data_IF_764095019356
#
_entry.id   IF_764095019356
#
_cell.length_a   1.000
_cell.length_b   1.000
_cell.length_c   1.000
_cell.angle_alpha   90.00
_cell.angle_beta   90.00
_cell.angle_gamma   90.00
#
_symmetry.space_group_name_H-M   'P 1'
#
loop_
_entity.id
_entity.type
_entity.pdbx_description
1 polymer ?
#
# COMPACT_ATOMS: atom_id res chain seq x y z
N UNK A 1 7.39 -7.51 -3.90
CA UNK A 1 5.75 -7.82 -3.47
C UNK A 1 4.61 -6.62 -3.78
N UNK A 2 3.24 -6.71 -3.79
CA UNK A 2 2.10 -6.07 -3.92
C UNK A 2 1.59 -5.90 -2.64
N UNK A 3 1.43 -4.88 -1.77
CA UNK A 3 0.86 -4.12 -0.79
C UNK A 3 -0.02 -3.87 -0.92
N UNK A 4 -1.25 -4.05 -0.18
CA UNK A 4 -2.27 -3.61 0.26
C UNK A 4 -3.50 -5.16 0.38
N UNK A 5 -4.46 -4.42 1.61
CA UNK A 5 -5.61 -5.39 2.02
C UNK A 5 -6.63 -4.51 2.54
N UNK A 6 -7.65 -4.20 1.69
CA UNK A 6 -8.40 -3.38 2.37
C UNK A 6 -8.32 -1.28 1.90
N UNK A 7 -7.38 -1.09 1.60
CA UNK A 7 -6.94 0.60 1.41
C UNK A 7 -8.02 0.85 0.06
N UNK A 8 -8.32 0.49 -0.95
CA UNK A 8 -9.20 0.75 -1.83
C UNK A 8 -10.12 1.44 -1.46
N UNK A 9 -10.46 2.26 -2.12
CA UNK A 9 -12.24 3.17 -2.47
C UNK A 9 -13.41 2.41 -2.62
N UNK A 10 -13.30 1.42 -3.72
CA UNK A 10 -14.27 0.61 -3.74
C UNK A 10 -14.13 -0.63 -2.87
N UNK A 11 -12.77 -1.15 -2.59
CA UNK A 11 -12.80 -2.50 -1.40
C UNK A 11 -14.07 -2.71 -0.75
N UNK A 12 -14.52 -3.52 -1.07
CA UNK A 12 -15.58 -4.38 0.55
C UNK A 12 -14.96 -4.71 2.12
N UNK A 13 -13.51 -5.42 1.33
CA UNK A 13 -13.01 -6.28 2.56
C UNK A 13 -12.78 -5.68 3.97
N UNK A 14 -12.99 -4.59 3.71
CA UNK A 14 -13.08 -3.86 5.69
C UNK A 14 -14.50 -3.93 5.93
N UNK A 15 -15.37 -4.00 4.97
CA UNK A 15 -16.97 -3.85 5.54
C UNK A 15 -17.29 -5.47 6.06
N UNK A 16 -17.21 -6.17 4.92
CA UNK A 16 -17.38 -7.57 4.99
C UNK A 16 -16.59 -8.29 5.50
N UNK A 17 -15.25 -8.57 5.83
CA UNK A 17 -14.77 -9.24 6.45
C UNK A 17 -14.08 -8.62 7.99
N UNK A 18 -13.90 -7.41 8.35
CA UNK A 18 -13.90 -6.62 9.36
C UNK A 18 -11.82 -6.69 9.11
N UNK A 19 -11.08 -6.89 7.77
CA UNK A 19 -9.80 -7.21 7.82
C UNK A 19 -9.63 -5.94 6.80
N UNK A 20 -7.95 -5.25 7.51
CA UNK A 20 -7.28 -4.19 6.86
C UNK A 20 -6.55 -3.63 7.23
N UNK A 21 -5.37 -3.15 6.66
CA UNK A 21 -4.56 -2.35 7.13
C UNK A 21 -4.21 -1.18 6.83
N UNK A 22 -4.21 0.00 7.46
CA UNK A 22 -3.98 1.60 6.64
C UNK A 22 -2.40 1.21 5.95
N UNK A 23 -2.75 1.85 4.60
CA UNK A 23 -2.05 1.88 3.49
C UNK A 23 -0.50 2.24 4.17
N UNK A 24 -0.18 3.46 4.71
CA UNK A 24 0.98 3.62 5.06
C UNK A 24 1.91 2.92 5.87
N UNK A 25 0.96 2.52 7.16
CA UNK A 25 1.43 1.23 7.81
C UNK A 25 2.08 0.18 7.26
N UNK A 26 1.28 -0.56 6.11
CA UNK A 26 1.40 -1.71 5.54
C UNK A 26 2.11 -1.72 4.57
N UNK A 27 2.79 -0.35 4.12
CA UNK A 27 3.69 -0.22 3.00
C UNK A 27 5.15 -0.16 3.44
N UNK A 28 5.30 0.51 4.96
CA UNK A 28 6.05 0.92 5.88
C UNK A 28 6.90 -0.77 6.31
N UNK A 29 6.08 -0.99 6.79
CA UNK A 29 5.89 -2.84 7.56
C UNK A 29 6.69 -3.28 6.46
N UNK A 30 6.18 -4.18 5.09
CA UNK A 30 6.12 -4.73 4.33
C UNK A 30 8.26 -4.24 3.60
N UNK A 31 8.01 -2.91 4.01
CA UNK A 31 9.76 -2.66 3.59
C UNK A 31 10.87 -3.22 4.07
N UNK A 32 10.29 -2.78 5.79
CA UNK A 32 11.36 -2.94 6.75
C UNK A 32 11.25 -4.65 6.67
N UNK A 33 10.54 -5.45 6.41
CA UNK A 33 10.30 -6.93 6.60
C UNK A 33 11.13 -7.30 4.91
N UNK A 34 11.46 -6.26 3.61
CA UNK A 34 12.33 -6.90 2.48
C UNK A 34 13.59 -6.14 2.57
N UNK A 35 13.77 -5.71 3.79
CA UNK A 35 15.20 -4.49 3.52
C UNK A 35 16.71 -6.25 3.16
N UNK A 36 17.08 -6.16 2.45
CA UNK A 36 18.76 -6.47 2.31
C UNK A 36 17.94 -7.53 1.38
N UNK A 37 16.59 -8.06 0.90
CA UNK A 37 16.42 -8.78 0.26
C UNK A 37 16.49 -8.45 -1.56
N UNK A 38 16.39 -7.27 -1.79
CA UNK A 38 16.26 -6.51 -3.16
C UNK A 38 14.95 -6.82 -3.79
N UNK A 39 14.24 -7.11 -3.50
CA UNK A 39 12.74 -7.32 -3.77
C UNK A 39 12.21 -6.03 -3.60
N UNK A 40 11.14 -5.49 -4.46
CA UNK A 40 10.73 -4.36 -4.65
C UNK A 40 9.35 -3.92 -3.87
N UNK A 41 8.62 -3.36 -3.49
CA UNK A 41 7.43 -2.85 -2.68
C UNK A 41 6.44 -2.02 -3.58
N UNK A 42 5.40 -2.95 -4.40
CA UNK A 42 4.15 -1.90 -5.38
C UNK A 42 3.14 -1.42 -4.08
N UNK A 43 3.01 -0.12 -4.02
CA UNK A 43 1.68 0.09 -2.78
C UNK A 43 0.27 0.13 -3.92
N UNK A 44 -0.69 -0.79 -3.23
CA UNK A 44 -1.73 -0.90 -4.60
C UNK A 44 -3.07 -0.39 -3.65
N UNK A 45 -3.29 0.59 -4.24
CA UNK A 45 -4.95 1.40 -3.47
C UNK A 45 -5.05 1.91 -2.42
N UNK A 46 -6.04 2.96 -2.25
CA UNK A 46 -6.01 4.02 -1.42
C UNK A 46 -5.27 5.33 -2.01
N UNK A 47 -4.48 5.72 -2.79
CA UNK A 47 -4.32 6.62 -3.83
C UNK A 47 -5.72 7.51 -4.27
N UNK A 48 -5.74 8.88 -3.98
CA UNK A 48 -6.32 9.68 -4.48
C UNK A 48 -6.52 10.74 -4.77
N UNK A 49 -5.31 11.47 -4.08
CA UNK A 49 -4.31 12.47 -5.10
C UNK A 49 -2.97 11.93 -5.30
N UNK A 50 -2.61 12.84 -6.14
CA UNK A 50 -0.77 13.17 -6.59
C UNK A 50 0.33 13.11 -4.98
N UNK A 51 -0.22 13.57 -4.08
CA UNK A 51 -0.19 13.61 -2.56
C UNK A 51 0.52 12.26 -2.18
N UNK A 52 -0.88 11.29 -2.27
CA UNK A 52 -0.68 10.01 -1.78
C UNK A 52 0.37 8.98 -1.88
N UNK A 53 0.46 9.14 -3.46
CA UNK A 53 2.10 8.92 -4.30
C UNK A 53 3.34 9.36 -3.70
N UNK A 54 3.20 10.64 -3.47
CA UNK A 54 4.29 10.86 -2.48
C UNK A 54 4.61 10.44 -1.16
N UNK A 55 3.82 10.31 -0.78
CA UNK A 55 3.64 9.62 0.60
C UNK A 55 4.00 8.18 0.79
N UNK A 56 3.35 7.11 -0.13
CA UNK A 56 3.58 5.96 -0.63
C UNK A 56 5.16 5.80 -0.90
N UNK A 57 5.64 6.49 -1.72
CA UNK A 57 7.43 6.33 -1.90
C UNK A 57 8.15 6.46 -0.94
N UNK A 58 7.50 7.82 0.06
CA UNK A 58 8.68 8.30 1.35
C UNK A 58 8.18 7.12 2.04
N UNK A 59 7.15 6.09 2.69
CA UNK A 59 7.32 5.05 3.28
C UNK A 59 7.86 4.23 2.41
N UNK A 60 8.34 4.18 1.22
CA UNK A 60 9.72 2.82 0.92
C UNK A 60 8.71 2.51 -0.11
N UNK A 61 7.93 2.72 -0.60
CA UNK A 61 7.38 1.85 -1.84
C UNK A 61 8.02 2.01 -3.30
N UNK A 62 8.81 1.22 -4.27
CA UNK A 62 9.41 1.36 -5.52
C UNK A 62 8.41 1.82 -6.59
N UNK A 63 7.38 1.25 -6.30
CA UNK A 63 5.87 1.65 -7.58
C UNK A 63 4.80 1.91 -6.71
N UNK A 64 3.92 2.66 -7.68
CA UNK A 64 2.01 2.78 -7.04
C UNK A 64 1.33 2.14 -7.90
N UNK A 65 0.46 1.03 -7.81
CA UNK A 65 -0.34 1.07 -8.38
C UNK A 65 -1.21 1.53 -8.18
N UNK A 66 -2.35 1.87 -9.52
CA UNK A 66 -3.38 2.82 -9.54
C UNK A 66 -4.49 2.41 -10.14
N UNK A 67 -5.65 2.53 -9.31
CA UNK A 67 -6.91 1.87 -10.18
C UNK A 67 -7.57 2.90 -9.81
N UNK A 68 -9.05 2.11 -9.34
CA UNK A 68 -10.44 3.15 -9.26
C UNK A 68 -10.88 3.15 -8.04
#
# INVERSE_FOLDING_TARGET
VKVGIGPGSICTTRIVTGVGVPQITAVADAVEALEGTGIPVIADGGIRFSGDIAKAIAAGASAVMVGS
#
